data_IF_001755347590
#
_entry.id   IF_001755347590
#
_cell.length_a   1.000
_cell.length_b   1.000
_cell.length_c   1.000
_cell.angle_alpha   90.00
_cell.angle_beta   90.00
_cell.angle_gamma   90.00
#
_symmetry.space_group_name_H-M   'P 1'
#
loop_
_entity.id
_entity.type
_entity.pdbx_description
1 polymer ?
#
# COMPACT_ATOMS: atom_id res chain seq x y z
N UNK A 1 -7.73 -21.98 0.42
CA UNK A 1 -6.99 -21.79 1.20
C UNK A 1 -6.10 -20.50 1.66
N UNK A 2 -5.96 -20.40 2.99
CA UNK A 2 -5.34 -19.56 3.85
C UNK A 2 -4.05 -19.12 3.50
N UNK A 3 -3.36 -17.81 3.42
CA UNK A 3 -2.13 -17.48 3.51
C UNK A 3 -1.62 -17.89 4.47
N UNK A 4 -0.18 -18.65 4.33
CA UNK A 4 1.08 -19.22 5.59
C UNK A 4 1.83 -18.78 5.64
N UNK A 5 2.33 -17.38 4.69
CA UNK A 5 3.45 -16.44 5.22
C UNK A 5 3.29 -15.48 4.49
N UNK A 6 1.47 -14.99 4.91
CA UNK A 6 1.25 -12.98 4.60
C UNK A 6 2.33 -12.25 5.17
N UNK A 7 2.67 -11.22 4.21
CA UNK A 7 3.63 -10.18 4.01
C UNK A 7 3.38 -8.57 3.58
N UNK A 8 3.29 -7.51 4.33
CA UNK A 8 2.72 -6.86 4.31
C UNK A 8 1.01 -6.64 3.75
N UNK A 9 0.72 -5.28 4.85
CA UNK A 9 -0.96 -4.88 4.41
C UNK A 9 -0.96 -3.46 4.35
N UNK A 10 -1.75 -3.19 3.11
CA UNK A 10 -2.00 -1.56 2.82
C UNK A 10 -3.71 -1.66 2.76
N UNK A 11 -4.49 -0.43 2.40
CA UNK A 11 -5.73 -0.58 2.30
C UNK A 11 -5.49 0.56 1.01
N UNK A 12 -6.52 0.59 0.13
CA UNK A 12 -6.17 1.01 -0.87
C UNK A 12 -7.25 2.98 -0.62
N UNK A 13 -6.07 3.53 -0.77
CA UNK A 13 -6.42 5.24 -0.14
C UNK A 13 -6.72 6.19 -0.87
N UNK A 14 -6.89 5.69 -2.16
CA UNK A 14 -6.86 6.69 -3.38
C UNK A 14 -7.70 6.75 -4.52
N UNK A 15 -7.71 7.38 -5.41
CA UNK A 15 -8.90 7.33 -6.35
C UNK A 15 -8.65 7.51 -8.13
N UNK A 16 -7.20 6.77 -8.23
CA UNK A 16 -6.66 6.43 -9.25
C UNK A 16 -7.58 5.04 -10.02
N UNK A 17 -7.13 3.71 -8.55
CA UNK A 17 -8.46 2.97 -9.27
C UNK A 17 -9.82 2.78 -9.81
N UNK A 18 -10.15 1.99 -9.96
CA UNK A 18 -12.15 2.12 -9.78
C UNK A 18 -12.54 2.39 -8.51
N UNK A 19 -13.56 2.56 -8.28
CA UNK A 19 -14.64 3.08 -6.93
C UNK A 19 -14.61 1.47 -6.29
N UNK A 20 -14.47 0.38 -6.61
CA UNK A 20 -14.53 -0.52 -6.09
C UNK A 20 -13.19 -1.14 -5.32
N UNK A 21 -12.53 -0.44 -5.67
CA UNK A 21 -10.78 -0.43 -4.58
C UNK A 21 -11.08 0.91 -3.31
N UNK A 22 -11.71 1.91 -3.79
CA UNK A 22 -11.38 2.76 -2.62
C UNK A 22 -12.07 2.62 -1.26
N UNK A 23 -10.96 2.67 -0.31
CA UNK A 23 -11.39 2.44 1.18
C UNK A 23 -11.98 1.22 1.30
N UNK A 24 -11.53 0.07 0.72
CA UNK A 24 -12.21 -0.93 0.72
C UNK A 24 -11.62 -2.20 0.53
N UNK A 25 -10.63 -2.41 -0.52
CA UNK A 25 -9.38 -3.49 -1.17
C UNK A 25 -8.39 -3.09 -0.35
N UNK A 26 -8.05 -3.98 0.94
CA UNK A 26 -6.37 -3.98 0.91
C UNK A 26 -5.43 -4.80 0.44
N UNK A 27 -4.61 -4.90 0.21
CA UNK A 27 -3.26 -5.58 -0.14
C UNK A 27 -2.33 -6.34 0.79
N UNK A 28 -2.18 -7.73 0.59
CA UNK A 28 -1.53 -8.78 1.24
C UNK A 28 -1.07 -9.41 0.44
N UNK A 29 0.49 -9.21 0.68
CA UNK A 29 1.73 -9.96 0.15
C UNK A 29 1.80 -11.28 0.23
N UNK A 30 1.47 -12.39 -0.62
CA UNK A 30 2.20 -14.05 -0.02
C UNK A 30 3.06 -14.34 -1.11
N UNK A 31 4.01 -14.31 -0.36
CA UNK A 31 5.30 -14.27 -1.42
C UNK A 31 5.72 -16.05 -1.82
N UNK A 32 5.20 -16.73 -0.34
CA UNK A 32 5.18 -18.24 -0.90
C UNK A 32 4.03 -18.84 -2.06
N UNK A 33 3.41 -18.43 -2.73
CA UNK A 33 2.20 -18.16 -3.87
C UNK A 33 2.46 -16.91 -4.89
N UNK A 34 3.63 -16.52 -4.69
CA UNK A 34 4.15 -15.67 -5.48
C UNK A 34 2.88 -14.99 -6.54
N UNK A 35 2.54 -14.09 -5.16
CA UNK A 35 1.13 -13.17 -5.52
C UNK A 35 0.69 -12.26 -4.36
N UNK A 36 0.13 -11.20 -4.99
CA UNK A 36 -0.96 -10.10 -4.13
C UNK A 36 -2.10 -10.20 -4.09
N UNK A 37 -2.60 -10.63 -3.01
CA UNK A 37 -3.94 -10.35 -2.85
C UNK A 37 -4.91 -9.41 -2.76
N UNK A 38 -5.85 -9.42 -3.74
CA UNK A 38 -7.04 -7.94 -3.11
C UNK A 38 -7.87 -8.75 -1.92
N UNK A 39 -8.05 -7.79 -0.61
CA UNK A 39 -9.09 -8.15 0.11
C UNK A 39 -9.91 -7.22 0.59
N UNK A 40 -11.09 -7.43 -0.17
CA UNK A 40 -12.58 -6.61 -0.43
C UNK A 40 -13.27 -6.78 1.10
N UNK A 41 -13.08 -5.31 2.02
CA UNK A 41 -13.59 -5.46 3.15
C UNK A 41 -14.78 -5.15 2.90
N UNK A 42 -16.08 -5.42 4.14
CA UNK A 42 -17.25 -5.04 4.16
C UNK A 42 -17.68 -5.00 5.54
N UNK A 43 -18.22 -4.15 6.27
CA UNK A 43 -18.91 -3.65 7.97
C UNK A 43 -19.70 -5.14 7.81
N UNK A 44 -19.46 -5.57 9.24
CA UNK A 44 -20.13 -6.20 9.74
C UNK A 44 -20.45 -5.80 11.08
N UNK A 45 -21.91 -5.45 11.71
CA UNK A 45 -22.14 -4.95 12.78
C UNK A 45 -21.20 -4.20 13.11
N UNK A 46 -20.23 -4.01 14.00
CA UNK A 46 -19.63 -2.63 14.83
C UNK A 46 -18.01 -3.67 14.60
N UNK A 47 -17.98 -4.23 13.54
CA UNK A 47 -16.66 -4.97 13.08
C UNK A 47 -16.69 -4.81 11.49
N UNK A 48 -15.34 -5.52 10.74
CA UNK A 48 -15.46 -6.06 9.58
C UNK A 48 -15.17 -7.07 9.02
N UNK A 49 -15.79 -7.58 7.85
CA UNK A 49 -15.31 -8.96 7.37
C UNK A 49 -14.27 -8.83 6.53
N UNK A 50 -13.58 -9.32 5.69
CA UNK A 50 -12.67 -9.30 4.43
C UNK A 50 -13.12 -10.74 3.77
N UNK A 51 -12.78 -10.35 2.23
CA UNK A 51 -12.97 -12.02 1.63
C UNK A 51 -11.75 -11.84 0.31
N UNK A 52 -11.10 -12.47 -0.29
CA UNK A 52 -9.95 -12.34 -1.04
C UNK A 52 -10.43 -12.74 -2.80
N UNK A 53 -10.98 -12.13 -3.02
CA UNK A 53 -12.04 -12.51 -4.40
C UNK A 53 -11.37 -13.06 -5.90
N UNK A 54 -9.72 -12.08 -5.45
CA UNK A 54 -8.68 -11.58 -6.96
C UNK A 54 -7.75 -11.34 -5.82
N UNK A 55 -6.38 -11.24 -6.94
CA UNK A 55 -5.13 -11.04 -6.98
C UNK A 55 -4.78 -9.75 -7.88
N UNK A 56 -3.99 -8.49 -7.33
CA UNK A 56 -3.87 -7.85 -7.70
C UNK A 56 -2.33 -7.88 -9.03
N UNK A 57 -1.60 -8.98 -8.32
CA UNK A 57 -1.21 -9.55 -9.58
C UNK A 57 -0.52 -11.11 -9.04
N UNK A 58 -0.37 -11.88 -9.73
CA UNK A 58 0.58 -13.25 -9.71
C UNK A 58 1.08 -13.58 -10.55
N UNK A 59 2.20 -14.35 -10.58
CA UNK A 59 3.32 -14.82 -11.24
C UNK A 59 3.72 -16.24 -10.93
N UNK A 60 4.37 -16.65 -12.47
CA UNK A 60 4.56 -18.49 -12.16
C UNK A 60 6.01 -18.52 -12.57
N UNK A 61 6.57 -17.02 -12.26
CA UNK A 61 7.97 -16.84 -11.97
C UNK A 61 8.45 -17.70 -10.57
N UNK A 62 9.06 -18.48 -10.77
CA UNK A 62 9.37 -18.63 -9.14
C UNK A 62 10.16 -17.99 -8.44
N UNK A 63 11.08 -17.10 -8.78
CA UNK A 63 11.53 -15.76 -8.51
C UNK A 63 10.83 -15.10 -7.43
N UNK A 64 9.32 -14.80 -7.92
CA UNK A 64 8.67 -14.00 -7.59
C UNK A 64 8.34 -13.87 -5.99
N UNK A 65 8.66 -12.94 -5.00
CA UNK A 65 8.73 -12.70 -3.72
C UNK A 65 7.83 -11.20 -3.21
N UNK A 66 6.96 -11.07 -3.93
CA UNK A 66 6.57 -9.48 -3.20
C UNK A 66 5.82 -9.56 -1.73
N UNK A 67 6.74 -8.83 -1.29
CA UNK A 67 7.01 -8.45 0.44
C UNK A 67 5.99 -7.74 0.85
N UNK A 68 5.65 -6.26 0.27
CA UNK A 68 5.09 -5.24 0.57
C UNK A 68 3.94 -4.48 -0.60
N UNK A 69 2.82 -4.42 -0.81
CA UNK A 69 2.46 -3.50 -1.52
C UNK A 69 1.54 -2.07 -0.80
N UNK A 70 2.00 -0.95 -1.32
CA UNK A 70 1.31 0.21 -0.58
C UNK A 70 1.06 1.21 -1.81
N UNK A 71 -0.21 2.38 -1.21
CA UNK A 71 -0.48 3.63 -2.29
C UNK A 71 0.64 4.06 -2.49
N UNK A 72 0.86 4.24 -3.68
CA UNK A 72 1.87 5.52 -4.14
C UNK A 72 1.44 7.23 -4.16
N UNK A 73 2.06 8.36 -4.21
CA UNK A 73 1.53 9.46 -4.25
C UNK A 73 0.85 9.62 -5.21
N UNK A 74 1.18 9.14 -6.42
CA UNK A 74 0.35 9.03 -7.87
C UNK A 74 -1.12 7.68 -7.43
N UNK A 75 -1.07 7.31 -6.30
CA UNK A 75 -2.88 6.82 -6.42
C UNK A 75 -2.81 5.01 -6.79
N UNK A 76 -1.65 4.95 -7.41
CA UNK A 76 -1.17 3.35 -7.74
C UNK A 76 -0.80 2.77 -7.17
N UNK A 77 -0.30 1.22 -7.46
CA UNK A 77 -0.27 0.36 -6.37
C UNK A 77 1.37 0.37 -6.80
N UNK A 78 2.09 0.56 -5.51
CA UNK A 78 3.90 -0.27 -5.51
C UNK A 78 4.11 -1.07 -4.50
N UNK A 79 4.84 -2.69 -5.28
CA UNK A 79 5.01 -3.21 -4.79
C UNK A 79 6.30 -3.71 -4.97
N UNK A 80 7.28 -4.03 -3.76
CA UNK A 80 8.79 -4.68 -3.75
C UNK A 80 8.12 -5.74 -3.94
N UNK A 81 9.46 -6.53 -4.30
CA UNK A 81 9.91 -8.14 -4.42
C UNK A 81 10.78 -8.32 -4.19
N UNK A 82 11.11 -9.19 -3.28
CA UNK A 82 12.38 -9.58 -2.86
C UNK A 82 12.64 -10.56 -4.38
N UNK A 83 12.91 -11.03 -4.75
CA UNK A 83 13.01 -11.39 -6.35
C UNK A 83 13.85 -12.70 -5.58
N UNK A 84 13.43 -13.56 -4.95
CA UNK A 84 14.28 -14.66 -4.11
C UNK A 84 13.21 -16.10 -4.24
N UNK A 85 14.15 -17.16 -4.99
CA UNK A 85 13.48 -18.79 -5.17
C UNK A 85 13.31 -19.31 -4.02
N UNK A 86 13.93 -18.68 -2.85
CA UNK A 86 14.00 -19.37 -1.12
C UNK A 86 13.69 -18.68 -0.09
N UNK A 87 12.43 -18.09 -0.28
CA UNK A 87 11.72 -17.22 0.97
C UNK A 87 11.91 -17.53 2.13
N UNK A 88 11.51 -18.72 2.52
CA UNK A 88 11.15 -19.07 3.80
C UNK A 88 12.35 -19.40 4.18
N UNK A 89 12.38 -19.45 6.25
CA UNK A 89 14.13 -20.10 6.69
C UNK A 89 13.95 -21.10 7.33
N UNK A 90 12.87 -22.13 7.52
CA UNK A 90 12.49 -23.54 8.03
C UNK A 90 12.46 -24.92 7.35
N UNK A 91 11.71 -24.58 6.04
CA UNK A 91 11.75 -25.53 5.40
C UNK A 91 13.16 -26.24 4.35
N UNK A 92 13.92 -27.07 5.17
CA UNK A 92 15.04 -27.73 4.48
C UNK A 92 14.35 -28.91 3.68
N UNK A 93 14.81 -28.87 2.40
CA UNK A 93 14.31 -30.04 1.94
C UNK A 93 14.98 -31.34 2.20
N UNK A 94 14.28 -33.10 2.06
CA UNK A 94 15.02 -33.78 2.26
C UNK A 94 16.56 -34.02 1.68
N UNK A 95 17.85 -34.32 2.40
CA UNK A 95 19.04 -34.63 1.82
C UNK A 95 19.64 -33.10 1.97
N UNK A 96 19.09 -31.93 2.10
CA UNK A 96 20.07 -30.97 2.63
C UNK A 96 20.27 -30.36 4.07
N UNK A 97 21.02 -29.48 4.01
CA UNK A 97 22.07 -28.92 5.06
C UNK A 97 21.03 -27.83 6.03
N UNK A 98 21.20 -27.98 7.36
CA UNK A 98 20.74 -26.84 8.06
C UNK A 98 21.32 -25.96 8.60
N UNK A 99 22.00 -24.95 8.50
CA UNK A 99 23.02 -24.19 8.88
C UNK A 99 22.61 -23.26 9.92
N UNK A 100 23.48 -22.45 10.21
CA UNK A 100 22.91 -21.38 11.70
C UNK A 100 22.23 -20.50 11.81
N UNK A 101 21.46 -20.96 13.03
CA UNK A 101 20.18 -20.45 12.76
C UNK A 101 18.72 -21.24 13.08
N UNK A 102 19.29 -22.43 12.42
CA UNK A 102 18.29 -23.80 11.83
C UNK A 102 17.84 -22.94 10.56
N UNK A 103 18.77 -22.19 10.13
CA UNK A 103 18.16 -21.92 8.08
C UNK A 103 18.67 -23.12 7.14
N UNK A 104 18.12 -23.18 6.36
CA UNK A 104 18.42 -24.28 5.17
C UNK A 104 19.35 -23.42 4.56
N UNK A 105 20.46 -24.18 4.57
CA UNK A 105 21.49 -23.72 3.46
C UNK A 105 21.49 -23.47 2.31
N UNK A 106 21.81 -22.71 1.55
CA UNK A 106 21.43 -22.75 -0.29
C UNK A 106 22.27 -21.29 -1.17
N UNK A 107 22.91 -21.38 -1.63
CA UNK A 107 23.40 -20.68 -2.84
C UNK A 107 22.03 -19.59 -3.72
N UNK A 108 20.81 -20.50 -3.39
CA UNK A 108 19.35 -19.74 -4.29
C UNK A 108 19.07 -18.85 -3.51
N UNK A 109 19.65 -18.63 -2.95
CA UNK A 109 18.96 -17.16 -1.48
C UNK A 109 19.69 -15.58 -2.64
N UNK A 110 19.51 -15.20 -2.90
CA UNK A 110 19.66 -13.52 -3.13
C UNK A 110 19.48 -13.03 -2.43
N UNK A 111 20.45 -12.05 -2.04
CA UNK A 111 20.71 -10.75 -1.45
C UNK A 111 21.21 -9.80 -1.67
N UNK A 112 21.44 -9.26 -2.81
CA UNK A 112 21.48 -8.29 -3.94
C UNK A 112 20.63 -7.37 -4.40
N UNK A 113 19.71 -8.56 -5.19
CA UNK A 113 18.57 -8.08 -5.87
C UNK A 113 17.46 -8.16 -5.37
N UNK A 114 16.58 -7.05 -5.58
CA UNK A 114 14.68 -7.11 -5.60
C UNK A 114 14.45 -6.24 -6.75
N UNK A 115 13.31 -6.53 -6.71
CA UNK A 115 12.28 -5.78 -8.01
C UNK A 115 11.16 -4.35 -7.38
N UNK A 116 10.99 -3.55 -7.80
CA UNK A 116 10.10 -2.21 -7.98
C UNK A 116 9.06 -2.07 -8.62
N UNK A 117 7.62 -2.51 -8.31
CA UNK A 117 6.75 -2.65 -9.54
C UNK A 117 5.86 -1.30 -9.17
N UNK A 118 5.59 -0.52 -10.09
CA UNK A 118 4.41 0.22 -10.26
C UNK A 118 3.52 -0.41 -10.89
N UNK A 119 2.61 -0.80 -10.27
CA UNK A 119 0.64 -1.28 -11.00
C UNK A 119 0.12 -0.25 -11.48
N UNK A 120 0.07 0.16 -13.04
CA UNK A 120 -0.72 0.61 -12.89
C UNK A 120 -2.26 0.46 -13.15
N UNK A 121 -3.25 1.57 -13.29
CA UNK A 121 -4.98 1.13 -13.77
C UNK A 121 -5.04 2.05 -15.18
N UNK A 122 -5.00 1.07 -15.81
CA UNK A 122 -5.37 1.75 -17.49
C UNK A 122 -4.29 2.14 -17.78
N UNK A 123 -4.30 2.92 -19.52
CA UNK A 123 -3.77 3.71 -19.83
C UNK A 123 -3.31 4.83 -19.76
N UNK A 124 -4.36 5.73 -18.58
CA UNK A 124 -3.94 7.27 -18.45
C UNK A 124 -2.81 7.45 -18.08
N UNK A 125 -2.10 8.63 -18.70
CA UNK A 125 -0.84 9.27 -17.89
C UNK A 125 -1.16 9.48 -16.24
N UNK A 126 0.38 9.19 -15.84
CA UNK A 126 0.16 9.89 -14.55
C UNK A 126 0.67 10.77 -14.88
N UNK A 127 -0.38 11.75 -13.16
CA UNK A 127 -0.09 12.71 -12.60
C UNK A 127 1.84 13.08 -12.68
N UNK A 128 2.39 14.00 -12.68
CA UNK A 128 3.59 13.98 -12.44
C UNK A 128 3.64 13.97 -10.72
N UNK A 129 4.65 13.62 -10.56
CA UNK A 129 5.04 13.59 -9.31
C UNK A 129 5.34 14.58 -8.45
N UNK A 130 4.23 15.54 -7.69
CA UNK A 130 4.19 16.30 -7.06
C UNK A 130 5.16 16.43 -5.43
N UNK A 131 5.60 17.78 -4.83
CA UNK A 131 6.69 17.69 -3.78
C UNK A 131 5.37 18.86 -2.96
N UNK A 132 5.46 18.37 -1.48
CA UNK A 132 5.18 19.36 -0.80
C UNK A 132 6.53 20.18 0.16
N UNK A 133 7.50 19.46 -0.32
CA UNK A 133 9.04 20.52 -0.74
C UNK A 133 8.36 21.90 -0.86
N UNK A 134 8.81 22.93 0.76
CA UNK A 134 8.73 24.09 -0.02
C UNK A 134 7.29 25.01 0.07
N UNK A 135 6.08 24.12 0.22
CA UNK A 135 5.05 23.93 -0.05
C UNK A 135 4.30 25.39 1.21
N UNK A 136 3.50 26.11 0.90
CA UNK A 136 3.29 27.52 2.11
C UNK A 136 1.79 26.98 2.99
N UNK A 137 1.90 27.43 3.37
CA UNK A 137 1.01 27.07 4.63
C UNK A 137 -0.46 26.76 3.82
N UNK A 138 -1.54 27.45 3.00
CA UNK A 138 -2.24 27.64 1.93
C UNK A 138 -2.12 26.56 1.23
N UNK A 139 -0.91 25.96 0.65
CA UNK A 139 -1.12 24.82 0.01
C UNK A 139 -0.86 23.39 0.51
N UNK A 140 -0.46 23.71 1.99
CA UNK A 140 -0.26 22.34 2.62
C UNK A 140 -2.05 22.15 3.42
N UNK A 141 -2.71 23.27 3.66
CA UNK A 141 -4.25 23.06 4.16
C UNK A 141 -5.03 22.32 2.62
N UNK A 142 -4.76 23.39 1.35
CA UNK A 142 -5.46 22.29 0.48
C UNK A 142 -5.24 21.20 -0.07
N UNK A 143 -3.64 20.55 0.32
CA UNK A 143 -3.55 19.15 0.11
C UNK A 143 -4.10 17.91 1.19
N UNK A 144 -4.95 18.87 2.18
CA UNK A 144 -5.69 18.02 3.27
C UNK A 144 -7.17 17.57 2.52
N UNK A 145 -7.49 17.59 1.02
CA UNK A 145 -8.76 17.56 0.54
C UNK A 145 -8.26 16.41 -0.47
N UNK A 146 -6.95 16.28 -0.77
CA UNK A 146 -6.18 15.34 -1.92
C UNK A 146 -6.78 14.04 -1.92
N UNK A 147 -6.85 13.11 -2.97
CA UNK A 147 -7.71 12.49 -3.67
C UNK A 147 -7.06 11.19 -2.20
N UNK A 148 -5.73 10.82 -2.70
CA UNK A 148 -4.97 10.28 -1.85
C UNK A 148 -4.24 10.25 -0.72
N UNK A 149 -4.63 9.53 0.25
CA UNK A 149 -4.25 9.17 1.64
C UNK A 149 -2.93 10.37 2.25
N UNK A 150 -1.90 9.66 1.42
CA UNK A 150 -0.08 9.85 1.61
C UNK A 150 0.12 11.56 1.62
N UNK A 151 -0.74 12.23 0.62
CA UNK A 151 -0.26 13.42 0.48
C UNK A 151 -1.48 14.32 1.72
N UNK A 152 -2.40 13.78 2.08
CA UNK A 152 -3.11 14.52 3.71
C UNK A 152 -2.37 13.80 4.44
N UNK A 153 -1.55 12.97 4.70
CA UNK A 153 -1.11 12.74 5.71
C UNK A 153 0.36 13.51 5.49
N UNK A 154 0.80 13.84 4.79
CA UNK A 154 2.00 14.82 4.75
C UNK A 154 1.70 15.76 4.67
N UNK A 155 0.98 16.45 4.42
CA UNK A 155 0.26 18.02 4.82
C UNK A 155 0.58 18.07 6.07
N UNK A 156 -0.60 17.25 6.78
CA UNK A 156 -0.93 17.75 8.25
C UNK A 156 0.02 17.50 8.93
N UNK A 157 1.28 16.44 8.84
CA UNK A 157 2.65 16.38 9.73
C UNK A 157 3.42 17.81 9.18
N UNK A 158 3.17 17.97 8.34
CA UNK A 158 4.10 19.51 7.86
C UNK A 158 3.39 20.50 8.40
N UNK A 159 2.35 21.06 8.54
CA UNK A 159 1.34 21.87 9.29
C UNK A 159 1.57 21.42 10.97
N UNK A 160 1.54 20.40 11.14
CA UNK A 160 2.16 20.22 12.97
C UNK A 160 3.39 20.24 13.16
N UNK A 161 4.44 19.78 12.25
CA UNK A 161 5.50 20.75 12.62
C UNK A 161 6.01 22.10 12.51
N UNK A 162 5.60 22.46 11.88
CA UNK A 162 5.47 23.80 11.60
C UNK A 162 5.24 24.73 13.09
N UNK A 163 4.45 24.15 13.83
CA UNK A 163 3.50 24.82 15.04
C UNK A 163 3.25 25.91 14.71
N UNK A 164 3.00 26.81 14.02
CA UNK A 164 1.60 27.68 13.69
C UNK A 164 0.60 27.64 13.81
N UNK A 165 0.03 28.89 14.35
CA UNK A 165 -1.53 29.15 14.26
C UNK A 165 -2.06 29.57 12.82
N UNK A 166 -1.31 30.06 11.93
CA UNK A 166 -2.12 31.55 10.93
C UNK A 166 -3.06 30.51 10.37
N UNK A 167 -3.39 29.03 9.98
CA UNK A 167 -4.06 28.48 9.47
C UNK A 167 -5.48 27.61 10.39
N UNK A 168 -5.37 28.18 11.42
CA UNK A 168 -6.62 27.54 12.21
C UNK A 168 -7.76 28.17 11.75
N UNK A 169 -8.40 29.24 11.11
CA UNK A 169 -9.50 29.18 10.62
C UNK A 169 -9.77 28.66 9.23
N UNK A 170 -9.02 28.28 8.17
CA UNK A 170 -9.03 27.11 7.73
C UNK A 170 -9.43 25.79 7.47
N UNK A 171 -8.63 25.48 8.83
CA UNK A 171 -8.68 24.11 9.60
C UNK A 171 -9.80 23.69 9.72
N UNK A 172 -10.72 25.06 10.57
CA UNK A 172 -12.40 25.03 11.04
C UNK A 172 -12.92 25.08 10.19
N UNK A 173 -12.85 25.83 8.62
CA UNK A 173 -13.47 25.42 7.67
C UNK A 173 -13.60 24.45 7.50
N UNK A 174 -12.34 23.63 7.24
CA UNK A 174 -12.42 22.17 6.42
C UNK A 174 -13.20 21.41 7.25
N UNK A 175 -12.79 21.01 8.60
CA UNK A 175 -13.63 20.24 9.57
C UNK A 175 -15.54 20.79 9.46
N UNK A 176 -15.59 21.43 9.04
CA UNK A 176 -17.13 21.98 8.69
C UNK A 176 -17.50 21.77 7.17
N UNK A 177 -16.83 21.28 6.29
CA UNK A 177 -17.27 20.60 4.67
C UNK A 177 -18.13 19.30 5.31
N UNK A 178 -19.03 19.00 4.96
CA UNK A 178 -19.73 18.22 4.43
C UNK A 178 -20.13 17.48 2.98
N UNK A 179 -18.96 17.67 2.44
CA UNK A 179 -18.46 17.39 0.93
C UNK A 179 -18.24 16.17 1.17
N UNK A 180 -18.99 14.91 0.03
CA UNK A 180 -18.58 13.61 0.20
C UNK A 180 -18.47 13.34 -1.28
N UNK A 181 -17.35 12.49 -1.10
CA UNK A 181 -17.01 11.57 -2.13
C UNK A 181 -18.03 10.81 -3.01
N UNK A 182 -17.91 10.63 -4.03
CA UNK A 182 -18.73 9.64 -4.61
C UNK A 182 -19.63 7.77 -4.30
N UNK A 183 -18.15 7.62 -3.33
CA UNK A 183 -18.84 6.61 -2.46
C UNK A 183 -19.12 6.92 -0.73
N UNK A 184 -19.68 8.05 -0.76
CA UNK A 184 -20.46 8.90 0.40
C UNK A 184 -18.77 9.13 1.83
N UNK A 185 -17.89 9.48 1.56
CA UNK A 185 -16.80 9.77 1.93
C UNK A 185 -16.60 10.78 2.34
N UNK A 186 -16.51 11.68 3.28
CA UNK A 186 -15.50 12.95 3.58
C UNK A 186 -14.00 12.33 3.86
N UNK A 187 -13.33 12.94 2.99
CA UNK A 187 -11.99 12.18 3.08
C UNK A 187 -10.62 13.18 3.33
N UNK A 188 -11.67 14.80 3.82
CA UNK A 188 -10.22 15.63 3.74
C UNK A 188 -11.61 17.08 3.73
#
# INVERSE_FOLDING_TARGET
GGYTAGAGHALYTARRYPQEYWNRVAFVNGPTGHLVGAFVISKQGAGYKSTSPFNLLASDDEWTAPIMAEVGPDGNVWVIDWYNYIVQHNPTPQGFDTGRGNAYETNLRDKTHGRIYRVVYGDEPTDALRTLAGATPDQLVAALSHPTQLWRKHAQRLLVERGDQDVVPQLIALVHSEELDSIGLNVG
#
